data_IF_407822925110
#
_entry.id   IF_407822925110
#
_cell.length_a   1.000
_cell.length_b   1.000
_cell.length_c   1.000
_cell.angle_alpha   90.00
_cell.angle_beta   90.00
_cell.angle_gamma   90.00
#
_symmetry.space_group_name_H-M   'P 1'
#
loop_
_entity.id
_entity.type
_entity.pdbx_description
1 polymer ?
#
# COMPACT_ATOMS: atom_id res chain seq x y z
N UNK A 1 88.74 16.72 0.59
CA UNK A 1 87.95 15.63 0.95
C UNK A 1 86.71 15.57 1.78
N UNK A 2 86.85 16.18 2.93
CA UNK A 2 85.73 15.98 3.73
C UNK A 2 84.34 16.71 3.09
N UNK A 3 84.63 18.10 2.39
CA UNK A 3 83.65 19.25 2.10
C UNK A 3 82.86 18.13 1.07
N UNK A 4 83.72 17.04 0.16
CA UNK A 4 82.65 16.97 -0.84
C UNK A 4 82.05 15.76 -0.17
N UNK A 5 82.15 14.72 0.56
CA UNK A 5 81.52 13.80 1.07
C UNK A 5 80.26 14.24 1.38
N UNK A 6 80.29 15.49 2.76
CA UNK A 6 79.06 16.05 2.81
C UNK A 6 77.94 16.64 1.55
N UNK A 7 79.09 17.48 1.08
CA UNK A 7 77.83 18.04 -0.36
C UNK A 7 77.32 16.58 -1.37
N UNK A 8 77.89 15.59 -0.94
CA UNK A 8 77.05 14.25 -1.80
C UNK A 8 75.81 13.23 -0.96
N UNK A 9 76.25 13.62 0.38
CA UNK A 9 75.23 13.46 1.06
C UNK A 9 74.20 14.21 0.98
N UNK A 10 74.27 15.71 1.18
CA UNK A 10 73.23 16.27 0.94
C UNK A 10 72.51 16.21 -0.35
N UNK A 11 73.33 16.39 -1.49
CA UNK A 11 72.68 15.97 -2.76
C UNK A 11 71.60 14.48 -2.74
N UNK A 12 72.05 13.40 -2.39
CA UNK A 12 72.00 12.24 -2.10
C UNK A 12 70.04 12.60 -1.06
N UNK A 13 70.37 12.69 0.03
CA UNK A 13 69.10 13.76 0.74
C UNK A 13 67.93 14.92 0.10
N UNK A 14 68.39 15.23 -0.84
CA UNK A 14 67.66 16.44 -1.52
C UNK A 14 67.04 15.66 -2.71
N UNK A 15 67.79 14.46 -3.37
CA UNK A 15 67.39 13.81 -4.24
C UNK A 15 65.87 12.86 -3.60
N UNK A 16 66.34 12.16 -2.78
CA UNK A 16 65.27 10.96 -1.41
C UNK A 16 64.12 12.62 -1.83
N UNK A 17 64.05 13.24 -0.96
CA UNK A 17 62.91 14.53 -0.96
C UNK A 17 62.02 14.79 -2.04
N UNK A 18 63.07 15.15 -3.05
CA UNK A 18 62.33 15.68 -4.07
C UNK A 18 61.81 14.41 -4.83
N UNK A 19 62.19 13.21 -4.82
CA UNK A 19 61.29 12.34 -5.38
C UNK A 19 59.62 11.66 -4.65
N UNK A 20 59.80 11.85 -2.81
CA UNK A 20 58.78 11.81 -1.99
C UNK A 20 57.84 12.83 -2.35
N UNK A 21 58.39 14.09 -2.50
CA UNK A 21 57.60 14.96 -3.14
C UNK A 21 56.38 14.92 -4.52
N UNK A 22 57.48 14.59 -4.99
CA UNK A 22 56.99 14.51 -6.54
C UNK A 22 55.67 13.14 -6.44
N UNK A 23 56.04 11.75 -5.61
CA UNK A 23 54.78 11.15 -5.28
C UNK A 23 53.66 11.39 -4.63
N UNK A 24 53.93 12.53 -3.21
CA UNK A 24 52.58 12.91 -2.57
C UNK A 24 52.32 14.31 -3.56
N UNK A 25 53.06 14.74 -4.87
CA UNK A 25 52.01 15.45 -5.52
C UNK A 25 50.86 14.49 -6.73
N UNK A 26 51.54 13.57 -6.86
CA UNK A 26 50.66 12.34 -7.55
C UNK A 26 49.36 12.25 -6.88
N UNK A 27 49.41 11.50 -5.55
CA UNK A 27 48.71 11.05 -4.85
C UNK A 27 47.69 12.45 -4.32
N UNK A 28 47.71 13.29 -4.16
CA UNK A 28 47.10 15.02 -4.18
C UNK A 28 46.48 15.06 -5.09
N UNK A 29 46.89 14.71 -6.41
CA UNK A 29 46.14 15.09 -7.97
C UNK A 29 44.96 13.76 -7.71
N UNK A 30 45.47 13.03 -7.75
CA UNK A 30 44.64 11.31 -7.42
C UNK A 30 43.39 11.72 -7.05
N UNK A 31 43.97 12.11 -5.29
CA UNK A 31 42.73 12.00 -4.54
C UNK A 31 41.39 13.28 -5.08
N UNK A 32 42.26 14.46 -5.46
CA UNK A 32 40.94 15.67 -5.50
C UNK A 32 40.30 15.02 -7.09
N UNK A 33 40.81 14.28 -8.04
CA UNK A 33 39.91 13.53 -8.89
C UNK A 33 38.56 12.95 -8.41
N UNK A 34 39.42 11.94 -7.82
CA UNK A 34 38.07 11.15 -6.62
C UNK A 34 37.12 12.06 -6.05
N UNK A 35 37.82 12.88 -5.44
CA UNK A 35 36.79 13.79 -4.54
C UNK A 35 36.02 14.67 -5.76
N UNK A 36 36.42 15.00 -6.84
CA UNK A 36 35.42 15.69 -7.81
C UNK A 36 34.38 14.79 -8.35
N UNK A 37 34.51 13.47 -8.52
CA UNK A 37 33.95 12.00 -9.08
C UNK A 37 32.46 11.75 -8.43
N UNK A 38 33.12 11.81 -7.07
CA UNK A 38 31.91 11.64 -5.38
C UNK A 38 31.18 12.67 -5.60
N UNK A 39 31.48 13.85 -5.20
CA UNK A 39 30.80 15.20 -5.43
C UNK A 39 29.94 15.28 -6.46
N UNK A 40 30.40 15.12 -7.81
CA UNK A 40 28.93 14.95 -8.93
C UNK A 40 28.44 13.58 -8.70
N UNK A 41 28.39 12.18 -8.39
CA UNK A 41 27.69 11.35 -8.24
C UNK A 41 26.76 11.54 -7.03
N UNK A 42 27.37 12.53 -6.20
CA UNK A 42 26.13 13.05 -4.87
C UNK A 42 25.26 13.99 -5.57
N UNK A 43 25.83 14.56 -6.26
CA UNK A 43 24.76 15.38 -7.00
C UNK A 43 23.73 14.99 -7.38
N UNK A 44 24.10 14.40 -8.22
CA UNK A 44 23.39 12.97 -9.18
C UNK A 44 22.24 12.14 -8.31
N UNK A 45 22.73 11.79 -7.40
CA UNK A 45 21.96 10.87 -6.45
C UNK A 45 21.20 11.85 -6.30
N UNK A 46 21.54 12.69 -5.41
CA UNK A 46 20.26 13.59 -4.84
C UNK A 46 18.97 14.15 -5.67
N UNK A 47 19.46 14.51 -7.03
CA UNK A 47 18.13 14.97 -7.85
C UNK A 47 17.48 13.70 -8.09
N UNK A 48 18.28 12.66 -8.14
CA UNK A 48 17.24 11.62 -8.44
C UNK A 48 16.66 11.26 -7.66
N UNK A 49 17.26 11.22 -6.20
CA UNK A 49 16.19 10.86 -4.80
C UNK A 49 14.96 12.19 -4.74
N UNK A 50 15.17 13.32 -5.09
CA UNK A 50 14.29 14.11 -5.32
C UNK A 50 12.87 14.06 -6.35
N UNK A 51 13.54 13.63 -7.65
CA UNK A 51 12.73 12.84 -8.22
C UNK A 51 11.82 12.08 -8.03
N UNK A 52 12.46 11.18 -7.26
CA UNK A 52 11.69 9.78 -7.17
C UNK A 52 10.80 10.29 -5.74
N UNK A 53 10.96 11.22 -5.18
CA UNK A 53 10.06 11.49 -3.97
C UNK A 53 9.18 12.07 -4.55
N UNK A 54 9.23 13.19 -5.63
CA UNK A 54 8.15 14.01 -5.96
C UNK A 54 7.17 13.08 -6.84
N UNK A 55 7.92 11.79 -7.81
CA UNK A 55 6.87 10.85 -7.99
C UNK A 55 6.36 10.07 -6.75
N UNK A 56 6.74 9.68 -5.93
CA UNK A 56 5.90 8.93 -4.46
C UNK A 56 4.82 10.50 -3.97
N UNK A 57 5.49 11.20 -3.99
CA UNK A 57 4.30 12.55 -3.54
C UNK A 57 3.01 12.05 -4.03
N UNK A 58 3.29 12.67 -5.65
CA UNK A 58 2.10 12.82 -6.29
C UNK A 58 1.13 11.57 -6.72
N UNK A 59 1.74 10.25 -6.82
CA UNK A 59 1.05 9.14 -6.67
C UNK A 59 -0.10 8.95 -5.21
N UNK A 60 1.09 9.26 -4.04
CA UNK A 60 0.02 8.77 -2.95
C UNK A 60 -0.55 10.47 -2.79
N UNK A 61 -1.09 11.30 -3.35
CA UNK A 61 -2.30 11.97 -3.42
C UNK A 61 -3.05 11.69 -4.00
N UNK A 62 -2.60 11.22 -5.26
CA UNK A 62 -3.33 10.62 -6.22
C UNK A 62 -4.56 9.38 -5.90
N UNK A 63 -3.24 8.42 -5.00
CA UNK A 63 -4.35 7.45 -4.62
C UNK A 63 -5.64 7.67 -3.62
N UNK A 64 -4.83 8.73 -2.51
CA UNK A 64 -5.82 9.42 -1.69
C UNK A 64 -6.87 10.04 -2.12
N UNK A 65 -6.99 11.05 -2.65
CA UNK A 65 -8.18 11.31 -3.69
C UNK A 65 -9.09 10.53 -4.21
N UNK A 66 -8.28 9.67 -4.97
CA UNK A 66 -9.44 8.10 -5.31
C UNK A 66 -9.94 8.07 -4.12
N UNK A 67 -9.26 7.31 -3.28
CA UNK A 67 -9.79 6.89 -1.88
C UNK A 67 -10.85 7.77 -1.43
N UNK A 68 -10.76 8.92 -0.94
CA UNK A 68 -11.82 10.07 -0.59
C UNK A 68 -12.95 9.60 -1.63
N UNK A 69 -12.90 9.69 -2.67
CA UNK A 69 -13.86 9.68 -3.94
C UNK A 69 -14.43 8.52 -3.36
N UNK A 70 -13.77 7.23 -3.69
CA UNK A 70 -14.90 6.26 -3.12
C UNK A 70 -15.33 5.81 -2.15
N UNK A 71 -14.76 6.11 -0.62
CA UNK A 71 -15.28 6.27 0.52
C UNK A 71 -17.03 7.22 0.56
N UNK A 72 -16.45 8.07 0.27
CA UNK A 72 -18.06 9.09 0.01
C UNK A 72 -18.82 8.29 -0.92
N UNK A 73 -18.35 7.61 -1.87
CA UNK A 73 -20.01 6.81 -2.33
C UNK A 73 -19.97 5.87 -1.77
N UNK A 74 -19.17 4.59 -1.23
CA UNK A 74 -19.38 3.82 -0.37
C UNK A 74 -20.26 4.22 0.97
N UNK A 75 -20.12 5.06 1.27
CA UNK A 75 -21.11 5.88 2.85
C UNK A 75 -21.96 6.55 2.23
N UNK A 76 -22.37 7.51 1.26
CA UNK A 76 -23.77 7.23 0.55
C UNK A 76 -24.36 5.64 0.67
N UNK A 77 -24.06 4.91 -0.16
CA UNK A 77 -24.89 3.64 -0.39
C UNK A 77 -24.81 3.28 0.84
N UNK A 78 -23.95 3.19 1.71
CA UNK A 78 -24.54 2.45 3.27
C UNK A 78 -25.50 3.50 3.63
N UNK A 79 -25.34 4.59 3.65
CA UNK A 79 -26.81 5.62 4.23
C UNK A 79 -27.83 5.39 3.24
N UNK A 80 -27.89 5.48 2.54
CA UNK A 80 -28.98 5.34 1.10
C UNK A 80 -29.62 4.24 1.45
N UNK A 81 -29.00 2.87 1.41
CA UNK A 81 -29.38 1.45 1.51
C UNK A 81 -29.51 0.97 3.06
N UNK A 82 -29.13 1.31 3.81
CA UNK A 82 -28.83 0.82 5.06
C UNK A 82 -28.15 -0.20 4.88
N UNK A 83 -27.24 -0.23 4.07
CA UNK A 83 -26.31 -1.76 4.23
C UNK A 83 -24.83 -1.21 4.07
N UNK A 84 -24.35 -1.81 4.83
CA UNK A 84 -23.25 -2.10 4.90
C UNK A 84 -22.34 -3.88 4.59
N UNK A 85 -21.40 -3.57 3.63
CA UNK A 85 -20.17 -4.50 3.21
C UNK A 85 -18.68 -4.94 4.17
N UNK A 86 -18.61 -5.49 4.20
CA UNK A 86 -17.23 -5.75 4.99
C UNK A 86 -16.35 -6.69 5.04
N UNK A 87 -15.51 -6.90 4.54
CA UNK A 87 -14.37 -7.44 4.35
C UNK A 87 -14.12 -8.43 6.04
N UNK A 88 -14.05 -9.66 6.16
CA UNK A 88 -13.92 -10.47 7.35
C UNK A 88 -13.28 -11.40 7.24
N UNK A 89 -12.75 -11.95 7.94
CA UNK A 89 -11.72 -12.99 7.89
C UNK A 89 -11.77 -14.23 6.82
N UNK A 90 -10.60 -14.95 6.52
CA UNK A 90 -10.91 -16.19 5.32
C UNK A 90 -11.89 -15.80 3.93
N UNK A 91 -11.46 -14.59 3.35
CA UNK A 91 -12.10 -14.18 2.21
C UNK A 91 -13.65 -14.11 1.77
N UNK A 92 -14.59 -14.03 3.34
CA UNK A 92 -15.57 -13.59 3.36
C UNK A 92 -16.03 -12.54 3.79
N UNK A 93 -17.22 -11.80 2.89
CA UNK A 93 -18.19 -10.68 2.75
C UNK A 93 -19.17 -10.97 3.78
N UNK A 94 -19.28 -9.96 4.60
CA UNK A 94 -20.37 -9.19 5.61
C UNK A 94 -21.21 -8.27 5.12
N UNK A 95 -22.73 -8.69 5.29
CA UNK A 95 -23.36 -7.88 4.59
C UNK A 95 -24.12 -7.53 5.46
N UNK A 96 -24.29 -6.19 6.67
CA UNK A 96 -25.27 -6.12 7.35
C UNK A 96 -26.26 -4.46 7.11
N UNK A 97 -27.48 -5.25 7.01
CA UNK A 97 -28.36 -4.62 6.79
C UNK A 97 -28.87 -3.55 8.20
N UNK A 98 -29.25 -2.43 8.06
CA UNK A 98 -29.93 -1.13 9.15
C UNK A 98 -30.88 -1.20 8.51
N UNK A 99 -31.99 -0.11 8.90
CA UNK A 99 -33.15 0.81 9.18
C UNK A 99 -33.47 -0.62 8.61
N UNK A 100 -33.79 -1.66 9.19
CA UNK A 100 -35.14 -2.77 9.08
C UNK A 100 -35.96 -2.59 10.04
N UNK A 101 -35.61 -2.46 11.22
CA UNK A 101 -36.60 -2.28 12.77
C UNK A 101 -37.18 -1.15 12.86
N UNK A 102 -38.45 -0.49 12.25
CA UNK A 102 -38.48 0.65 12.57
C UNK A 102 -38.33 1.22 14.44
N UNK A 103 -38.13 0.11 15.19
CA UNK A 103 -38.01 0.53 16.81
C UNK A 103 -36.88 0.86 17.06
N UNK A 104 -35.99 0.30 16.26
CA UNK A 104 -34.64 -0.16 16.33
C UNK A 104 -33.80 0.22 15.31
N UNK A 105 -33.40 1.50 14.70
CA UNK A 105 -33.18 1.32 13.27
C UNK A 105 -31.75 1.40 13.12
N UNK A 106 -31.04 1.41 14.18
CA UNK A 106 -29.53 0.82 14.62
C UNK A 106 -29.62 -0.55 14.47
N UNK A 107 -30.68 -1.41 14.94
CA UNK A 107 -30.25 -2.85 15.06
C UNK A 107 -30.10 -3.27 13.79
N UNK A 108 -28.74 -4.23 13.82
CA UNK A 108 -28.17 -4.49 12.79
C UNK A 108 -28.86 -6.19 12.40
N UNK A 109 -29.10 -6.27 11.24
CA UNK A 109 -29.91 -7.44 10.47
C UNK A 109 -28.36 -8.13 9.69
N UNK A 110 -27.65 -9.33 9.48
CA UNK A 110 -26.58 -10.10 9.02
C UNK A 110 -26.17 -10.95 8.12
N UNK A 111 -25.43 -11.27 7.56
CA UNK A 111 -25.13 -12.61 6.66
C UNK A 111 -24.00 -12.53 6.21
N UNK A 112 -23.02 -13.44 6.03
CA UNK A 112 -21.55 -14.05 5.58
C UNK A 112 -21.76 -14.95 4.25
N UNK A 113 -21.10 -14.54 3.12
CA UNK A 113 -20.91 -14.74 1.90
C UNK A 113 -19.45 -14.81 1.70
N UNK A 114 -19.00 -15.92 0.68
CA UNK A 114 -17.25 -16.26 0.51
C UNK A 114 -17.79 -16.78 -1.34
N UNK A 115 -17.23 -16.88 -1.72
CA UNK A 115 -17.16 -17.83 -3.53
C UNK A 115 -16.32 -19.08 -2.82
N UNK A 116 -17.00 -19.97 -3.37
CA UNK A 116 -16.14 -21.45 -2.83
C UNK A 116 -14.98 -21.62 -4.10
N UNK A 117 -14.40 -22.84 -4.36
CA UNK A 117 -14.09 -23.19 -4.86
C UNK A 117 -14.12 -23.64 -6.40
N UNK A 118 -15.28 -23.55 -6.70
CA UNK A 118 -15.89 -23.56 -7.64
C UNK A 118 -15.98 -22.03 -8.49
N UNK A 119 -16.36 -21.24 -7.27
CA UNK A 119 -16.72 -19.77 -7.27
C UNK A 119 -18.18 -19.33 -7.55
N UNK A 120 -18.88 -20.46 -6.97
CA UNK A 120 -20.23 -20.12 -6.60
C UNK A 120 -20.32 -19.65 -5.29
N UNK A 121 -21.42 -18.75 -5.42
CA UNK A 121 -21.99 -18.27 -4.00
C UNK A 121 -21.65 -19.15 -2.77
N UNK A 122 -21.53 -19.35 -1.58
CA UNK A 122 -21.91 -19.94 -0.79
C UNK A 122 -21.67 -18.81 0.76
N UNK A 123 -23.45 -18.90 1.43
CA UNK A 123 -23.39 -18.48 2.74
C UNK A 123 -23.38 -19.12 3.93
N UNK A 124 -22.90 -18.54 4.94
CA UNK A 124 -22.04 -19.20 6.29
C UNK A 124 -23.33 -18.90 7.24
N UNK A 125 -23.28 -18.17 7.55
CA UNK A 125 -23.66 -17.56 8.61
C UNK A 125 -25.07 -16.62 8.23
N UNK A 126 -26.25 -16.09 9.40
CA UNK A 126 -27.06 -14.98 9.54
C UNK A 126 -27.27 -14.94 10.88
N UNK A 127 -27.45 -13.77 11.03
CA UNK A 127 -27.46 -13.35 12.87
C UNK A 127 -28.94 -11.79 12.49
N UNK A 128 -30.65 -12.09 12.64
CA UNK A 128 -31.08 -13.16 13.25
C UNK A 128 -30.85 -14.58 12.21
N UNK A 129 -31.00 -15.77 12.51
CA UNK A 129 -30.92 -16.69 11.52
C UNK A 129 -32.16 -16.88 11.24
N UNK A 130 -31.81 -16.80 9.27
CA UNK A 130 -33.14 -17.29 8.32
C UNK A 130 -33.09 -18.51 7.92
N UNK A 131 -34.15 -19.25 7.99
CA UNK A 131 -34.44 -20.09 7.57
C UNK A 131 -34.51 -20.71 5.88
N UNK A 132 -35.12 -19.36 5.22
CA UNK A 132 -35.14 -19.11 3.96
C UNK A 132 -33.67 -18.95 3.17
N UNK A 133 -32.36 -19.33 3.74
CA UNK A 133 -31.29 -18.38 3.25
C UNK A 133 -30.93 -19.35 2.12
N UNK A 134 -31.07 -20.56 2.60
CA UNK A 134 -30.43 -21.85 1.69
C UNK A 134 -30.83 -22.15 0.00
N UNK A 135 -32.49 -21.64 -0.10
CA UNK A 135 -33.07 -21.22 -1.14
C UNK A 135 -32.48 -20.17 -1.93
N UNK A 136 -32.37 -19.02 -1.09
CA UNK A 136 -32.05 -18.10 -2.02
C UNK A 136 -30.40 -18.05 -2.12
N UNK A 137 -29.61 -18.76 -1.67
CA UNK A 137 -28.53 -19.46 -2.16
C UNK A 137 -28.32 -20.06 -3.83
N UNK A 138 -29.53 -20.64 -3.90
CA UNK A 138 -29.52 -21.69 -4.93
C UNK A 138 -29.69 -20.54 -5.64
N UNK A 139 -31.18 -20.07 -5.56
CA UNK A 139 -31.52 -19.17 -6.39
C UNK A 139 -30.08 -18.09 -6.91
N UNK A 140 -29.63 -17.57 -6.58
CA UNK A 140 -28.58 -16.51 -7.00
C UNK A 140 -27.30 -17.26 -7.54
N UNK A 141 -26.91 -18.62 -7.34
CA UNK A 141 -26.37 -19.86 -8.03
C UNK A 141 -26.56 -20.32 -9.45
N UNK A 142 -28.19 -20.14 -9.35
CA UNK A 142 -28.86 -20.45 -11.35
C UNK A 142 -28.75 -19.24 -11.66
N UNK A 143 -29.41 -17.73 -10.80
CA UNK A 143 -29.80 -16.76 -12.06
C UNK A 143 -28.56 -15.80 -11.91
N UNK A 144 -27.58 -15.87 -10.98
CA UNK A 144 -26.46 -14.77 -11.02
C UNK A 144 -26.87 -13.19 -10.25
N UNK A 145 -28.44 -13.64 -10.11
CA UNK A 145 -29.15 -12.25 -9.25
C UNK A 145 -28.52 -11.74 -8.20
N UNK A 146 -27.60 -11.32 -8.33
CA UNK A 146 -26.81 -10.89 -6.65
C UNK A 146 -28.23 -9.89 -5.74
N UNK A 147 -28.30 -9.15 -7.05
CA UNK A 147 -29.37 -7.68 -6.44
C UNK A 147 -30.92 -7.88 -6.27
N UNK A 148 -31.26 -9.47 -6.49
CA UNK A 148 -32.77 -9.93 -6.09
C UNK A 148 -32.45 -10.85 -5.05
N UNK A 149 -31.26 -11.41 -4.60
CA UNK A 149 -30.61 -12.02 -3.50
C UNK A 149 -30.60 -11.04 -2.27
N UNK A 150 -30.11 -9.58 -2.27
CA UNK A 150 -29.94 -9.08 -1.44
C UNK A 150 -31.36 -8.57 -1.20
N UNK A 151 -32.12 -8.56 -2.37
CA UNK A 151 -33.40 -7.82 -1.64
C UNK A 151 -34.67 -8.69 -1.34
N UNK A 152 -34.40 -9.88 -1.43
CA UNK A 152 -34.95 -11.31 -0.98
C UNK A 152 -34.63 -11.41 0.47
N UNK A 153 -33.26 -11.08 0.64
CA UNK A 153 -32.90 -11.20 2.17
C UNK A 153 -33.21 -10.66 2.94
N UNK A 154 -33.06 -8.66 2.36
CA UNK A 154 -34.09 -8.02 2.93
C UNK A 154 -35.29 -7.87 3.37
N UNK A 155 -35.87 -8.71 2.87
CA UNK A 155 -37.54 -8.30 2.98
C UNK A 155 -37.69 -9.61 3.83
N UNK A 156 -36.78 -10.75 3.95
CA UNK A 156 -37.07 -11.84 4.92
C UNK A 156 -36.53 -11.14 6.62
N UNK A 157 -35.57 -10.46 6.42
CA UNK A 157 -35.24 -9.92 7.28
C UNK A 157 -36.62 -9.05 8.24
N UNK A 158 -37.35 -8.10 6.96
CA UNK A 158 -37.96 -7.35 7.05
C UNK A 158 -39.18 -7.68 7.92
N UNK A 159 -39.99 -9.57 7.43
CA UNK A 159 -40.70 -10.18 7.36
C UNK A 159 -40.77 -10.38 9.27
N UNK A 160 -39.19 -10.68 9.77
CA UNK A 160 -39.22 -11.60 11.13
C UNK A 160 -39.58 -10.03 12.10
N UNK A 161 -39.40 -8.72 11.40
CA UNK A 161 -39.81 -7.82 12.82
C UNK A 161 -41.13 -7.37 12.85
N UNK A 162 -41.86 -7.33 11.84
CA UNK A 162 -43.49 -7.64 11.76
C UNK A 162 -44.36 -8.90 12.11
N UNK A 163 -43.74 -9.83 12.22
CA UNK A 163 -44.19 -10.79 12.65
C UNK A 163 -44.42 -11.03 14.31
#
# INVERSE_FOLDING_TARGET
FVLLIEICRQNKLIQEKKENLLKLIAEVKDKKQEVEALTATIQDLKEEYARKKETISTANKANEERLKRLQKSADLYKDRLGLEIRKIYGDKLQFIFTDIDPKHPDRPFMFSLCLNEARDYEVSDSAPYLECLAEFQENVRQTNNFSAFLANVRKAFTAMVYN
#
